data_IF_802012294008
#
_entry.id   IF_802012294008
#
_cell.length_a   1.000
_cell.length_b   1.000
_cell.length_c   1.000
_cell.angle_alpha   90.00
_cell.angle_beta   90.00
_cell.angle_gamma   90.00
#
_symmetry.space_group_name_H-M   'P 1'
#
loop_
_entity.id
_entity.type
_entity.pdbx_description
1 polymer ?
#
# COMPACT_ATOMS: atom_id res chain seq x y z
N UNK A 1 52.56 -26.89 -40.64
CA UNK A 1 53.10 -26.08 -39.64
C UNK A 1 52.24 -26.23 -39.39
N UNK A 2 51.66 -26.77 -37.73
CA UNK A 2 50.52 -27.36 -36.91
C UNK A 2 50.97 -26.38 -35.64
N UNK A 3 49.77 -24.96 -35.50
CA UNK A 3 49.87 -24.64 -33.95
C UNK A 3 49.34 -25.27 -33.02
N UNK A 4 49.79 -25.74 -31.99
CA UNK A 4 49.29 -26.20 -30.76
C UNK A 4 48.53 -25.30 -29.95
N UNK A 5 47.39 -24.87 -29.64
CA UNK A 5 46.57 -24.15 -28.90
C UNK A 5 46.46 -24.94 -27.45
N UNK A 6 47.47 -23.61 -26.72
CA UNK A 6 47.01 -24.08 -24.97
C UNK A 6 46.24 -24.23 -24.80
N UNK A 7 45.47 -25.14 -23.80
CA UNK A 7 44.29 -24.60 -23.18
C UNK A 7 44.71 -24.47 -21.92
N UNK A 8 44.00 -22.67 -21.50
CA UNK A 8 44.53 -22.35 -19.92
C UNK A 8 43.23 -22.59 -19.30
N UNK A 9 42.96 -23.62 -18.06
CA UNK A 9 42.35 -23.83 -17.22
C UNK A 9 42.17 -22.42 -16.10
N UNK A 10 41.47 -20.86 -16.15
CA UNK A 10 41.24 -20.77 -15.43
C UNK A 10 40.19 -21.04 -14.35
N UNK A 11 40.51 -21.86 -13.15
CA UNK A 11 39.74 -22.08 -11.95
C UNK A 11 39.12 -20.60 -11.85
N UNK A 12 38.38 -20.01 -11.67
CA UNK A 12 37.29 -19.44 -11.18
C UNK A 12 36.89 -19.66 -9.52
N UNK A 13 37.60 -19.20 -8.87
CA UNK A 13 37.08 -19.39 -7.09
C UNK A 13 36.09 -18.35 -6.97
N UNK A 14 34.41 -18.40 -7.43
CA UNK A 14 33.71 -17.49 -7.20
C UNK A 14 33.53 -17.90 -5.39
N UNK A 15 34.34 -16.94 -4.83
CA UNK A 15 34.20 -16.64 -3.35
C UNK A 15 32.58 -15.69 -3.52
N UNK A 16 31.66 -16.94 -3.31
CA UNK A 16 30.76 -16.24 -2.40
C UNK A 16 30.57 -16.09 -1.00
N UNK A 17 30.41 -14.41 -1.14
CA UNK A 17 30.58 -13.84 0.44
C UNK A 17 29.23 -13.74 0.36
N UNK A 18 28.49 -14.80 1.00
CA UNK A 18 27.08 -14.52 1.82
C UNK A 18 27.23 -13.70 2.75
N UNK A 19 26.50 -11.84 2.48
CA UNK A 19 26.27 -10.96 2.95
C UNK A 19 24.78 -11.49 3.56
N UNK A 20 25.60 -11.89 4.99
CA UNK A 20 23.95 -12.17 6.37
C UNK A 20 23.25 -10.62 6.42
N UNK A 21 22.52 -10.30 6.45
CA UNK A 21 21.32 -9.14 6.49
C UNK A 21 20.95 -9.57 7.44
N UNK A 22 22.25 -8.95 8.58
CA UNK A 22 21.29 -8.84 10.35
C UNK A 22 20.43 -7.93 9.60
N UNK A 23 19.07 -8.06 9.61
CA UNK A 23 17.44 -6.99 10.02
C UNK A 23 17.98 -6.91 11.76
N UNK A 24 18.57 -5.78 11.82
CA UNK A 24 18.52 -4.58 13.11
C UNK A 24 17.14 -4.04 12.76
N UNK A 25 16.29 -4.64 14.09
CA UNK A 25 14.72 -4.23 13.97
C UNK A 25 15.57 -3.23 15.27
N UNK A 26 15.57 -1.58 15.24
CA UNK A 26 15.17 -0.55 15.81
C UNK A 26 13.88 -0.27 16.55
N UNK A 27 14.24 -0.48 17.51
CA UNK A 27 12.94 -0.51 18.76
C UNK A 27 12.39 0.29 18.90
N UNK A 28 11.71 1.18 18.43
CA UNK A 28 10.98 2.23 18.53
C UNK A 28 10.66 2.56 20.00
N UNK A 29 11.54 3.22 21.14
CA UNK A 29 11.08 3.66 22.32
C UNK A 29 9.56 4.42 22.66
N UNK A 30 9.17 4.51 21.51
CA UNK A 30 7.78 5.28 21.28
C UNK A 30 6.63 4.05 21.30
N UNK A 31 5.75 4.01 22.39
CA UNK A 31 4.36 3.36 22.29
C UNK A 31 3.54 3.28 20.76
N UNK A 32 3.00 2.28 20.03
CA UNK A 32 2.39 2.50 18.32
C UNK A 32 1.30 3.46 18.95
N UNK A 33 0.43 3.80 18.74
CA UNK A 33 -0.65 4.59 18.47
C UNK A 33 -1.90 3.52 18.59
N UNK A 34 -1.81 2.40 17.82
CA UNK A 34 -2.19 0.86 17.79
C UNK A 34 -1.76 -0.29 17.90
N UNK A 35 -2.63 -1.42 18.64
CA UNK A 35 -1.92 -2.48 18.52
C UNK A 35 -2.45 -3.57 17.83
N UNK A 36 -3.05 -3.20 16.37
CA UNK A 36 -3.67 -3.50 15.30
C UNK A 36 -3.04 -3.22 13.95
N UNK A 37 -3.30 -3.93 13.34
CA UNK A 37 -3.21 -3.67 11.73
C UNK A 37 -4.19 -2.79 11.49
N UNK A 38 -4.08 -1.97 10.19
CA UNK A 38 -5.56 -1.31 9.57
C UNK A 38 -6.20 -2.41 9.44
N UNK A 39 -7.42 -1.85 9.37
CA UNK A 39 -9.06 -2.78 9.16
C UNK A 39 -9.39 -2.30 7.76
N UNK A 40 -9.53 -1.21 7.32
CA UNK A 40 -10.21 -0.78 6.05
C UNK A 40 -9.35 0.26 5.43
N UNK A 41 -9.59 0.20 3.65
CA UNK A 41 -8.76 0.74 3.05
C UNK A 41 -10.06 1.39 2.44
N UNK A 42 -9.78 2.86 1.68
CA UNK A 42 -11.28 3.69 1.50
C UNK A 42 -10.14 3.69 0.01
N UNK A 43 -11.21 3.43 -0.96
CA UNK A 43 -10.93 3.78 -2.28
C UNK A 43 -12.05 5.29 -3.01
N UNK A 44 -11.68 5.79 -3.64
CA UNK A 44 -12.50 6.64 -4.60
C UNK A 44 -12.33 6.33 -5.49
N UNK A 45 -14.26 5.94 -6.35
CA UNK A 45 -13.98 5.27 -7.31
C UNK A 45 -15.29 6.69 -8.63
N UNK A 46 -15.14 6.09 -9.38
CA UNK A 46 -16.24 6.84 -10.51
C UNK A 46 -17.27 5.86 -10.54
N UNK A 47 -16.99 4.57 -10.50
CA UNK A 47 -17.44 3.53 -10.96
C UNK A 47 -17.63 2.18 -9.71
N UNK A 48 -18.75 2.26 -8.82
CA UNK A 48 -18.25 0.79 -7.62
C UNK A 48 -18.18 -0.12 -7.98
N UNK A 49 -19.11 -0.69 -9.06
CA UNK A 49 -19.49 -1.69 -9.50
C UNK A 49 -18.21 -2.50 -10.93
N UNK A 50 -17.59 -1.43 -11.29
CA UNK A 50 -16.57 -2.11 -12.14
C UNK A 50 -15.37 -1.87 -11.20
N UNK A 51 -14.82 -1.61 -10.54
CA UNK A 51 -13.72 -1.92 -9.45
C UNK A 51 -14.05 -2.75 -8.51
N UNK A 52 -15.55 -3.49 -7.83
CA UNK A 52 -15.91 -4.30 -6.87
C UNK A 52 -15.78 -6.12 -8.08
N UNK A 53 -16.27 -5.47 -9.48
CA UNK A 53 -16.03 -6.83 -9.90
C UNK A 53 -14.78 -7.90 -10.05
N UNK A 54 -13.27 -7.10 -10.01
CA UNK A 54 -12.25 -7.47 -9.47
C UNK A 54 -11.87 -7.95 -8.53
N UNK A 55 -12.29 -7.74 -7.48
CA UNK A 55 -12.56 -8.33 -5.75
C UNK A 55 -13.65 -9.37 -5.61
N UNK A 56 -14.78 -9.43 -6.10
CA UNK A 56 -15.48 -10.35 -6.31
C UNK A 56 -15.28 -11.34 -7.03
N UNK A 57 -15.03 -11.04 -8.71
CA UNK A 57 -14.81 -12.08 -9.52
C UNK A 57 -13.46 -13.15 -9.29
N UNK A 58 -12.93 -11.94 -8.82
CA UNK A 58 -11.49 -12.95 -9.07
C UNK A 58 -10.94 -13.05 -7.66
N UNK A 59 -11.42 -12.28 -6.79
CA UNK A 59 -10.45 -12.24 -5.19
C UNK A 59 -11.88 -13.41 -4.06
N UNK A 60 -13.31 -13.77 -4.68
CA UNK A 60 -14.03 -14.39 -3.89
C UNK A 60 -14.55 -13.65 -2.79
N UNK A 61 -14.57 -12.42 -3.04
CA UNK A 61 -15.05 -11.12 -1.79
C UNK A 61 -16.18 -10.93 -1.69
N UNK A 62 -16.86 -11.29 -0.20
CA UNK A 62 -17.71 -10.78 0.59
C UNK A 62 -18.85 -9.13 0.48
N UNK A 63 -19.92 -9.06 -0.13
CA UNK A 63 -20.25 -7.29 0.13
C UNK A 63 -20.85 -7.97 1.87
N UNK A 64 -20.88 -6.82 2.59
CA UNK A 64 -20.83 -6.67 3.98
C UNK A 64 -21.84 -6.03 4.12
N UNK A 65 -21.70 -4.21 3.42
CA UNK A 65 -22.43 -3.65 3.38
C UNK A 65 -22.64 -2.86 1.69
N UNK A 66 -23.64 -2.21 1.21
CA UNK A 66 -23.68 -1.42 0.11
C UNK A 66 -25.18 -0.20 0.51
N UNK A 67 -25.04 0.71 -0.09
CA UNK A 67 -25.93 1.99 0.20
C UNK A 67 -25.01 3.01 0.55
N UNK A 68 -26.14 4.43 0.66
CA UNK A 68 -25.77 5.69 0.91
C UNK A 68 -24.73 5.78 1.49
N UNK A 69 -23.74 7.03 1.26
CA UNK A 69 -22.86 6.86 2.25
C UNK A 69 -23.35 7.79 3.34
N UNK A 70 -23.36 7.90 4.72
CA UNK A 70 -23.83 8.63 5.61
C UNK A 70 -23.43 10.56 6.10
N UNK A 71 -23.98 10.89 6.06
CA UNK A 71 -23.99 12.76 6.57
C UNK A 71 -22.53 12.62 6.84
N UNK A 72 -22.66 12.26 8.13
CA UNK A 72 -21.79 12.57 9.01
C UNK A 72 -20.07 11.68 8.00
N UNK A 73 -20.46 10.94 7.42
CA UNK A 73 -19.32 10.09 6.73
C UNK A 73 -18.84 11.17 5.92
N UNK A 74 -19.92 11.46 4.81
CA UNK A 74 -20.02 12.71 3.82
C UNK A 74 -18.51 13.93 4.60
N UNK A 75 -19.35 14.20 5.53
CA UNK A 75 -18.46 15.50 5.87
C UNK A 75 -17.14 15.23 6.32
N UNK A 76 -17.06 13.99 7.27
CA UNK A 76 -15.52 13.87 7.63
C UNK A 76 -14.32 13.84 6.30
N UNK A 77 -14.98 13.09 5.33
CA UNK A 77 -14.23 13.28 4.20
C UNK A 77 -14.11 14.48 3.49
N UNK A 78 -14.33 15.53 4.39
CA UNK A 78 -13.63 17.26 3.60
C UNK A 78 -14.80 17.45 3.10
N UNK A 79 -15.90 16.94 2.44
CA UNK A 79 -16.96 17.22 1.21
C UNK A 79 -18.02 18.24 1.95
N UNK A 80 -18.53 19.20 0.97
CA UNK A 80 -19.78 19.98 1.27
C UNK A 80 -21.12 19.67 1.87
N UNK A 81 -21.39 20.19 3.01
CA UNK A 81 -23.31 19.64 3.43
C UNK A 81 -24.08 19.68 2.30
N UNK A 82 -24.72 18.93 2.04
CA UNK A 82 -25.90 18.54 0.81
C UNK A 82 -25.08 17.64 0.08
N UNK A 83 -23.96 17.51 -0.34
CA UNK A 83 -23.51 16.08 -0.69
C UNK A 83 -23.42 14.68 -0.85
N UNK A 84 -23.95 13.99 -2.02
CA UNK A 84 -24.18 12.57 -1.19
C UNK A 84 -23.39 12.13 -2.17
N UNK A 85 -23.30 10.66 -2.20
CA UNK A 85 -22.78 9.19 -2.40
C UNK A 85 -22.97 7.78 -2.46
N UNK A 86 -22.54 7.04 -2.51
CA UNK A 86 -22.81 5.59 -2.73
C UNK A 86 -21.51 4.95 -2.12
N UNK A 87 -21.69 3.80 -1.47
CA UNK A 87 -20.71 2.72 -0.85
C UNK A 87 -20.77 1.32 -0.76
N UNK A 88 -20.11 1.01 -1.03
CA UNK A 88 -20.09 -0.77 -0.94
C UNK A 88 -18.86 -0.92 0.21
N UNK A 89 -18.71 -1.75 0.98
CA UNK A 89 -18.01 -2.41 1.30
C UNK A 89 -17.41 -3.96 1.18
N UNK A 90 -16.71 -4.51 1.28
CA UNK A 90 -16.33 -5.87 0.70
C UNK A 90 -15.14 -6.30 1.91
N UNK A 91 -15.17 -7.62 1.88
CA UNK A 91 -14.36 -8.28 2.61
C UNK A 91 -13.54 -10.25 1.70
N UNK A 92 -12.21 -10.11 2.40
CA UNK A 92 -11.66 -11.22 1.53
C UNK A 92 -12.96 -12.45 2.63
N UNK A 93 -12.91 -13.59 2.08
CA UNK A 93 -14.35 -14.67 2.13
C UNK A 93 -13.82 -15.27 3.75
N UNK A 94 -12.62 -15.20 3.83
CA UNK A 94 -11.85 -15.99 5.28
C UNK A 94 -11.24 -15.28 6.31
N UNK A 95 -11.55 -14.00 6.25
CA UNK A 95 -10.63 -12.88 7.42
C UNK A 95 -12.12 -12.38 7.51
N UNK A 96 -11.82 -11.53 8.91
CA UNK A 96 -12.87 -10.61 9.81
C UNK A 96 -11.86 -9.23 9.43
N UNK A 97 -11.03 -9.05 8.55
CA UNK A 97 -10.31 -7.21 7.85
C UNK A 97 -9.24 -8.04 7.37
N UNK A 98 -9.14 -6.62 6.62
CA UNK A 98 -9.31 -5.55 6.08
C UNK A 98 -10.34 -5.18 5.23
N UNK A 99 -11.38 -4.71 5.43
CA UNK A 99 -12.10 -3.89 4.29
C UNK A 99 -11.88 -3.23 3.55
N UNK A 100 -12.63 -3.26 2.17
CA UNK A 100 -12.37 -2.33 0.92
C UNK A 100 -13.31 -1.43 0.75
N UNK A 101 -13.53 -0.34 1.06
CA UNK A 101 -14.14 0.34 1.05
C UNK A 101 -13.92 1.04 -0.35
N UNK A 102 -15.45 0.98 -1.55
CA UNK A 102 -15.91 1.58 -2.43
C UNK A 102 -16.62 2.78 -2.38
N UNK A 103 -15.60 4.11 -2.51
CA UNK A 103 -17.16 5.49 -2.33
C UNK A 103 -17.30 5.69 -3.59
N UNK A 104 -18.40 5.87 -4.05
CA UNK A 104 -18.89 7.21 -5.15
C UNK A 104 -19.21 8.15 -4.78
N UNK A 105 -18.69 9.13 -4.69
CA UNK A 105 -19.21 10.90 -4.40
C UNK A 105 -20.16 11.32 -5.50
N UNK A 106 -21.35 11.77 -5.22
CA UNK A 106 -21.78 12.23 -6.89
C UNK A 106 -21.27 14.02 -6.41
N UNK A 107 -20.25 13.63 -7.32
CA UNK A 107 -19.37 15.12 -7.73
C UNK A 107 -19.25 14.55 -9.39
N UNK A 108 -18.93 15.85 -9.77
CA UNK A 108 -19.19 15.41 -11.80
C UNK A 108 -17.26 15.87 -11.62
N UNK A 109 -16.64 15.29 -12.55
CA UNK A 109 -15.31 15.61 -12.95
C UNK A 109 -14.25 15.65 -11.85
N UNK A 110 -14.77 14.44 -11.26
CA UNK A 110 -13.17 13.98 -10.37
C UNK A 110 -12.42 13.46 -11.35
N UNK A 111 -11.53 13.82 -10.51
CA UNK A 111 -10.00 13.87 -11.04
C UNK A 111 -8.93 12.90 -10.23
N UNK A 112 -8.46 12.16 -10.92
CA UNK A 112 -7.39 10.90 -10.16
C UNK A 112 -6.46 12.00 -9.31
N UNK A 113 -5.93 11.31 -8.21
CA UNK A 113 -5.43 11.76 -7.47
C UNK A 113 -3.54 11.78 -8.08
N UNK A 114 -3.34 10.32 -8.49
CA UNK A 114 -2.39 10.61 -9.41
C UNK A 114 -2.26 9.95 -10.74
N UNK A 115 -2.66 11.55 -11.53
CA UNK A 115 -2.50 11.17 -12.99
C UNK A 115 -1.46 11.23 -13.71
N UNK A 116 -1.49 10.33 -14.91
CA UNK A 116 0.06 9.78 -14.96
C UNK A 116 0.71 8.36 -14.39
N UNK A 117 0.48 8.49 -13.10
CA UNK A 117 0.99 7.06 -12.31
C UNK A 117 2.19 7.07 -12.56
N UNK A 118 3.16 7.41 -12.60
CA UNK A 118 4.30 6.83 -12.95
C UNK A 118 4.82 6.33 -11.50
N UNK A 119 5.88 5.32 -11.08
CA UNK A 119 6.42 4.91 -9.92
C UNK A 119 7.41 6.17 -9.50
N UNK A 120 7.74 6.95 -10.03
CA UNK A 120 8.66 7.82 -9.53
C UNK A 120 8.07 9.14 -8.97
N UNK A 121 6.88 9.45 -9.49
CA UNK A 121 5.62 10.13 -9.12
C UNK A 121 5.21 10.08 -7.73
N UNK A 122 5.59 11.35 -7.01
CA UNK A 122 5.22 11.52 -5.38
C UNK A 122 3.64 12.02 -4.89
N UNK A 123 3.18 11.50 -3.99
CA UNK A 123 2.03 11.84 -2.99
C UNK A 123 0.68 10.72 -2.98
N UNK A 124 0.09 10.98 -1.95
CA UNK A 124 -0.76 10.23 -2.12
C UNK A 124 -0.22 8.25 -1.75
N UNK A 125 -0.95 7.11 -1.48
CA UNK A 125 -0.99 6.24 -1.75
C UNK A 125 -0.91 5.91 -3.86
N UNK A 126 0.19 4.92 -3.69
CA UNK A 126 0.78 4.61 -4.78
C UNK A 126 -0.14 2.75 -5.40
N UNK A 127 -0.41 2.12 -4.42
CA UNK A 127 -0.38 0.64 -4.74
C UNK A 127 -0.97 0.49 -3.45
N UNK A 128 -1.94 -0.61 -3.83
CA UNK A 128 -2.43 -1.77 -2.36
C UNK A 128 -1.81 -3.02 -3.29
N UNK A 129 -1.18 -3.79 -2.20
CA UNK A 129 -0.64 -4.96 -2.18
C UNK A 129 -1.57 -6.23 -1.63
N UNK A 130 -1.14 -7.05 -2.27
CA UNK A 130 -2.21 -8.70 -2.39
C UNK A 130 -1.75 -9.80 -2.79
N UNK A 131 -1.62 -10.89 -1.93
CA UNK A 131 -1.15 -11.88 -2.56
C UNK A 131 -2.10 -12.68 -3.38
N UNK A 132 -1.43 -13.07 -4.05
CA UNK A 132 -2.03 -13.77 -5.41
C UNK A 132 -1.38 -15.33 -5.34
N UNK A 133 -2.22 -15.81 -5.88
CA UNK A 133 -1.96 -17.46 -6.55
C UNK A 133 -2.48 -17.30 -8.09
N UNK A 134 -0.88 -18.38 -8.78
CA UNK A 134 -1.29 -18.41 -10.05
C UNK A 134 -0.99 -17.08 -10.93
N UNK A 135 -0.03 -16.23 -10.25
CA UNK A 135 -0.26 -15.23 -10.81
C UNK A 135 -0.37 -14.64 -12.40
N UNK A 136 -0.04 -15.65 -13.17
CA UNK A 136 0.54 -15.70 -14.74
C UNK A 136 -1.15 -15.77 -15.46
N UNK A 137 -2.18 -16.70 -14.61
CA UNK A 137 -3.62 -16.63 -14.58
C UNK A 137 -3.87 -15.26 -14.61
N UNK A 138 -3.84 -14.83 -13.12
CA UNK A 138 -4.75 -13.55 -12.80
C UNK A 138 -4.36 -12.60 -13.40
N UNK A 139 -3.39 -12.54 -14.32
CA UNK A 139 -2.55 -11.29 -15.13
C UNK A 139 -4.00 -11.12 -16.58
N UNK A 140 -3.82 -12.72 -17.06
CA UNK A 140 -4.82 -12.71 -18.37
C UNK A 140 -6.11 -12.29 -17.95
N UNK A 141 -6.33 -12.73 -17.00
CA UNK A 141 -8.36 -12.57 -16.68
C UNK A 141 -8.03 -11.17 -16.10
N UNK A 142 -7.04 -9.99 -15.50
CA UNK A 142 -7.09 -8.93 -15.91
C UNK A 142 -6.93 -8.34 -16.92
N UNK A 143 -6.16 -8.30 -17.63
CA UNK A 143 -5.86 -7.82 -19.16
C UNK A 143 -7.50 -8.14 -19.47
N UNK A 144 -7.95 -9.35 -20.02
CA UNK A 144 -9.54 -9.22 -20.59
C UNK A 144 -10.49 -8.38 -19.67
N UNK A 145 -9.95 -7.92 -18.28
CA UNK A 145 -11.04 -6.88 -17.69
C UNK A 145 -10.72 -5.65 -18.11
N UNK A 146 -9.94 -5.12 -19.24
CA UNK A 146 -9.66 -3.93 -19.47
C UNK A 146 -8.38 -3.27 -18.44
N UNK A 147 -8.12 -3.96 -17.55
CA UNK A 147 -6.83 -3.62 -16.62
C UNK A 147 -5.36 -3.78 -17.48
N UNK A 148 -4.34 -3.12 -16.87
CA UNK A 148 -3.03 -3.23 -18.10
C UNK A 148 -1.67 -3.04 -16.98
N UNK A 149 -0.44 -3.39 -17.42
CA UNK A 149 0.60 -3.63 -17.04
C UNK A 149 1.56 -2.45 -17.40
N UNK A 150 2.50 -1.68 -16.96
CA UNK A 150 3.11 -1.07 -17.28
C UNK A 150 4.99 -2.13 -17.73
N UNK A 151 4.68 -3.07 -16.74
CA UNK A 151 5.91 -4.18 -16.88
C UNK A 151 5.21 -5.29 -17.19
N UNK A 152 5.96 -6.55 -18.12
CA UNK A 152 5.89 -8.00 -17.25
C UNK A 152 6.38 -8.92 -15.70
N UNK A 153 5.55 -9.64 -16.03
CA UNK A 153 5.82 -9.83 -14.30
C UNK A 153 7.22 -10.31 -13.92
N UNK A 154 7.65 -9.58 -13.04
CA UNK A 154 8.85 -9.40 -11.98
C UNK A 154 9.01 -10.72 -11.61
N UNK A 155 10.22 -11.79 -11.55
CA UNK A 155 10.79 -12.01 -10.71
C UNK A 155 11.42 -11.49 -9.78
N UNK A 156 11.57 -11.92 -8.18
CA UNK A 156 12.06 -11.03 -7.61
C UNK A 156 12.14 -11.69 -5.68
N UNK A 157 13.81 -11.18 -5.36
CA UNK A 157 13.95 -12.01 -4.07
C UNK A 157 14.10 -11.12 -3.31
N UNK A 158 13.50 -11.17 -2.11
CA UNK A 158 13.23 -10.31 -0.92
C UNK A 158 13.84 -11.21 0.30
N UNK A 159 15.12 -11.40 0.76
CA UNK A 159 15.87 -12.29 1.82
C UNK A 159 15.06 -13.96 1.24
N UNK A 160 14.80 -14.59 1.61
CA UNK A 160 14.87 -15.62 1.65
C UNK A 160 13.96 -16.34 0.86
N UNK A 161 12.64 -14.99 0.61
CA UNK A 161 11.68 -15.10 -0.22
C UNK A 161 11.85 -15.45 -1.64
N UNK A 162 11.26 -16.12 -2.56
CA UNK A 162 11.27 -15.61 -3.66
C UNK A 162 9.83 -15.52 -4.52
N UNK A 163 9.77 -14.63 -5.37
CA UNK A 163 8.50 -13.80 -5.29
C UNK A 163 8.14 -13.76 -7.25
N UNK A 164 6.84 -13.81 -7.36
CA UNK A 164 6.31 -13.00 -8.54
C UNK A 164 5.63 -11.88 -8.32
N UNK A 165 6.05 -11.10 -9.14
CA UNK A 165 5.41 -9.34 -8.65
C UNK A 165 4.97 -8.58 -10.21
N UNK A 166 4.06 -7.99 -9.74
CA UNK A 166 3.73 -7.16 -11.30
C UNK A 166 2.48 -6.08 -10.76
N UNK A 167 2.50 -4.41 -10.97
CA UNK A 167 1.85 -3.71 -10.75
C UNK A 167 0.64 -3.71 -12.00
N UNK A 168 -0.86 -4.10 -11.29
CA UNK A 168 -1.95 -3.89 -12.31
C UNK A 168 -2.44 -2.69 -11.72
N UNK A 169 -2.62 -1.64 -13.39
CA UNK A 169 -3.65 -0.49 -13.55
C UNK A 169 -4.81 -0.40 -13.97
N UNK A 170 -5.95 0.22 -12.90
CA UNK A 170 -6.99 -0.35 -12.94
C UNK A 170 -7.68 1.17 -13.28
N UNK A 171 -8.87 0.59 -13.25
CA UNK A 171 -10.13 1.99 -13.77
C UNK A 171 -9.36 3.29 -12.55
N UNK A 172 -9.67 4.45 -12.84
CA UNK A 172 -9.87 5.50 -11.87
C UNK A 172 -8.46 5.50 -11.14
N UNK A 173 -7.39 4.91 -11.89
CA UNK A 173 -6.14 5.20 -11.54
C UNK A 173 -5.72 4.37 -10.24
N UNK A 174 -6.40 3.42 -9.62
CA UNK A 174 -6.14 2.63 -8.86
C UNK A 174 -5.65 1.55 -9.05
N UNK A 175 -4.31 1.22 -8.52
CA UNK A 175 -2.65 0.17 -8.83
C UNK A 175 -3.23 -1.31 -7.48
N UNK A 176 -3.12 -1.98 -8.13
CA UNK A 176 -3.14 -3.34 -7.37
C UNK A 176 -1.57 -4.13 -7.44
N UNK A 177 -1.04 -3.89 -6.34
CA UNK A 177 0.29 -4.82 -6.58
C UNK A 177 0.23 -6.14 -6.39
N UNK A 178 0.37 -7.10 -7.23
CA UNK A 178 -0.03 -8.98 -6.50
C UNK A 178 1.44 -9.22 -6.95
N UNK A 179 1.39 -10.02 -5.62
CA UNK A 179 2.73 -10.90 -5.11
C UNK A 179 2.23 -12.21 -5.14
N UNK A 180 3.05 -13.24 -5.86
CA UNK A 180 2.81 -14.63 -5.76
C UNK A 180 4.36 -14.83 -5.02
N UNK A 181 3.86 -15.68 -3.50
CA UNK A 181 5.55 -16.42 -2.80
C UNK A 181 5.20 -17.62 -3.46
N UNK A 182 6.61 -18.10 -4.16
CA UNK A 182 6.79 -19.13 -4.54
C UNK A 182 7.69 -19.43 -3.37
N UNK A 183 8.55 -19.29 -2.82
CA UNK A 183 8.74 -20.11 -1.45
C UNK A 183 9.53 -19.08 -0.43
N UNK A 184 9.70 -19.31 0.56
CA UNK A 184 9.23 -20.34 1.17
C UNK A 184 7.62 -20.13 1.34
N UNK A 185 7.07 -20.76 1.58
CA UNK A 185 5.63 -20.88 1.78
C UNK A 185 5.15 -19.79 2.48
N UNK A 186 3.77 -19.14 2.37
CA UNK A 186 3.07 -18.50 3.53
C UNK A 186 3.15 -19.31 4.54
N UNK A 187 2.98 -18.90 6.15
CA UNK A 187 3.34 -19.15 6.88
C UNK A 187 1.79 -20.07 7.08
N UNK A 188 1.82 -21.15 7.92
CA UNK A 188 0.09 -21.91 7.96
C UNK A 188 -0.67 -21.04 8.80
N UNK A 189 -0.47 -20.04 9.45
CA UNK A 189 -1.03 -19.25 10.28
C UNK A 189 -1.74 -17.72 9.46
N UNK A 190 -1.20 -17.98 7.94
CA UNK A 190 -1.99 -16.80 7.24
C UNK A 190 -3.06 -17.17 6.59
N UNK A 191 -4.22 -16.71 6.40
CA UNK A 191 -5.79 -16.73 6.43
C UNK A 191 -5.71 -17.60 4.86
N UNK A 192 -6.48 -18.86 4.72
CA UNK A 192 -6.60 -19.10 3.31
C UNK A 192 -7.22 -18.13 2.50
N UNK A 193 -6.82 -18.60 1.64
CA UNK A 193 -7.76 -17.62 -0.01
C UNK A 193 -7.44 -18.21 -1.08
N UNK A 194 -8.56 -18.17 -2.05
CA UNK A 194 -8.89 -18.69 -3.40
C UNK A 194 -7.88 -18.67 -4.26
N UNK A 195 -7.97 -16.89 -4.57
CA UNK A 195 -7.18 -16.26 -5.83
C UNK A 195 -6.31 -15.30 -5.06
N UNK A 196 -6.80 -14.27 -4.54
CA UNK A 196 -6.23 -13.26 -4.19
C UNK A 196 -6.82 -13.11 -2.39
N UNK A 197 -5.77 -12.42 -1.93
CA UNK A 197 -5.98 -12.65 -0.43
C UNK A 197 -6.69 -10.96 0.48
N UNK A 198 -6.83 -10.89 1.50
CA UNK A 198 -7.18 -9.60 1.87
C UNK A 198 -6.07 -8.76 1.56
N UNK A 199 -6.04 -7.67 1.88
CA UNK A 199 -4.73 -6.76 1.49
C UNK A 199 -4.18 -6.60 3.04
N UNK A 200 -2.14 -6.64 2.50
CA UNK A 200 -1.55 -7.29 3.70
C UNK A 200 -0.54 -5.84 3.49
N UNK A 201 -0.48 -4.92 2.63
CA UNK A 201 0.66 -4.23 2.18
C UNK A 201 0.24 -2.66 1.77
N UNK A 202 0.33 -1.35 1.39
CA UNK A 202 -0.04 -0.40 1.34
C UNK A 202 1.28 0.68 0.51
N UNK A 203 1.61 1.14 -0.54
CA UNK A 203 2.57 1.65 -1.15
C UNK A 203 2.59 3.07 -1.17
N UNK A 204 3.27 3.84 -0.92
CA UNK A 204 3.13 5.68 -0.81
C UNK A 204 4.93 5.10 -1.75
N UNK A 205 4.95 6.26 -3.04
CA UNK A 205 6.09 6.94 -3.89
C UNK A 205 6.45 8.46 -2.50
N UNK A 206 7.73 8.39 -2.27
CA UNK A 206 7.94 10.08 -1.47
C UNK A 206 9.00 10.23 -1.57
N UNK A 207 8.51 11.91 -1.34
CA UNK A 207 10.21 12.55 -1.71
C UNK A 207 11.34 12.46 -0.83
N UNK A 208 10.58 12.47 0.80
CA UNK A 208 11.79 11.84 1.60
C UNK A 208 11.63 11.24 2.50
N UNK A 209 12.31 9.72 2.37
CA UNK A 209 12.20 8.62 3.54
C UNK A 209 12.19 8.64 5.12
N UNK A 210 13.04 10.13 5.45
CA UNK A 210 13.43 10.00 6.22
C UNK A 210 12.50 11.10 7.20
N UNK A 211 11.66 12.35 6.63
CA UNK A 211 10.37 12.59 6.96
C UNK A 211 9.10 11.67 7.05
N UNK A 212 8.83 10.67 6.35
CA UNK A 212 8.34 9.26 6.19
C UNK A 212 8.97 8.70 7.84
N UNK A 213 10.31 8.68 8.12
CA UNK A 213 10.43 7.59 9.52
C UNK A 213 9.56 8.48 10.48
N UNK A 214 10.01 9.62 10.40
CA UNK A 214 9.74 10.61 11.53
C UNK A 214 8.20 10.95 11.68
N UNK A 215 7.22 11.08 10.59
CA UNK A 215 6.03 10.49 10.98
C UNK A 215 5.36 9.15 11.39
N UNK A 216 6.15 8.01 10.65
CA UNK A 216 5.56 6.72 11.03
C UNK A 216 6.06 6.45 12.07
N UNK A 217 7.39 6.40 12.90
CA UNK A 217 8.14 5.75 13.93
C UNK A 217 7.65 7.11 15.50
N UNK A 218 8.23 8.69 14.62
CA UNK A 218 8.65 9.45 16.33
C UNK A 218 7.38 9.66 16.36
N UNK A 219 5.94 10.25 15.48
CA UNK A 219 5.15 10.50 15.54
C UNK A 219 3.66 9.60 15.77
N UNK A 220 3.54 8.32 15.45
CA UNK A 220 2.71 7.50 15.16
C UNK A 220 3.60 6.36 16.25
N UNK A 221 4.69 5.59 16.71
CA UNK A 221 5.09 4.81 17.14
C UNK A 221 5.31 3.95 16.43
N UNK A 222 5.70 3.81 15.09
CA UNK A 222 5.38 2.33 14.56
C UNK A 222 6.50 1.93 14.14
N UNK A 223 6.98 0.30 14.69
CA UNK A 223 8.69 -0.07 14.26
C UNK A 223 8.66 0.09 12.72
N UNK A 224 10.07 -0.02 12.87
CA UNK A 224 10.87 0.10 11.62
C UNK A 224 10.62 -1.91 11.05
N UNK A 225 9.80 -2.22 10.47
CA UNK A 225 10.39 -3.07 9.78
C UNK A 225 11.39 -3.90 8.69
N UNK A 226 11.38 -2.83 7.94
CA UNK A 226 13.00 -2.84 6.71
C UNK A 226 13.03 -0.92 6.74
N UNK A 227 14.03 -0.95 6.47
CA UNK A 227 15.39 0.23 6.59
C UNK A 227 16.27 0.24 5.10
N UNK A 228 16.37 0.28 4.11
CA UNK A 228 16.99 -0.08 3.17
C UNK A 228 18.07 0.67 2.84
N UNK A 229 19.42 0.17 2.24
CA UNK A 229 20.30 1.13 1.77
C UNK A 229 19.29 1.27 0.10
N UNK A 230 20.25 2.42 -0.54
CA UNK A 230 19.82 3.05 -1.80
C UNK A 230 20.38 1.69 -2.78
N UNK A 231 19.87 1.42 -3.67
CA UNK A 231 19.83 -0.07 -4.37
C UNK A 231 19.00 0.21 -5.97
N UNK A 232 20.00 -0.29 -6.81
CA UNK A 232 20.41 -0.21 -8.09
C UNK A 232 20.09 -1.50 -8.87
N UNK A 233 19.33 -2.05 -9.68
CA UNK A 233 19.42 -3.47 -10.31
C UNK A 233 20.59 -3.52 -10.95
N UNK A 234 20.91 -4.19 -10.96
CA UNK A 234 22.36 -5.22 -11.41
C UNK A 234 22.70 -5.12 -13.01
N UNK A 235 21.57 -5.22 -13.52
CA UNK A 235 21.01 -6.12 -14.75
C UNK A 235 19.99 -5.11 -15.35
N UNK A 236 20.02 -4.50 -16.94
CA UNK A 236 18.43 -4.35 -17.26
C UNK A 236 17.65 -5.34 -17.15
N UNK A 237 16.38 -4.96 -16.63
CA UNK A 237 15.25 -6.24 -17.12
C UNK A 237 13.75 -5.54 -16.29
N UNK A 238 13.15 -6.24 -15.76
CA UNK A 238 11.48 -6.21 -14.85
C UNK A 238 11.99 -6.06 -13.93
N UNK A 239 11.39 -4.72 -13.17
CA UNK A 239 11.68 -4.46 -11.92
C UNK A 239 10.09 -4.71 -11.24
N UNK A 240 9.95 -4.86 -9.71
CA UNK A 240 8.88 -4.84 -9.12
C UNK A 240 7.97 -3.19 -9.13
N UNK A 241 8.45 -2.35 -9.40
CA UNK A 241 8.50 -0.62 -9.27
C UNK A 241 7.73 -0.73 -10.81
N UNK A 242 7.46 -1.41 -11.53
CA UNK A 242 7.39 -0.73 -13.00
C UNK A 242 7.85 0.54 -13.46
N UNK A 243 9.69 0.05 -13.21
CA UNK A 243 10.12 1.12 -14.40
C UNK A 243 10.45 0.41 -16.06
N UNK A 244 10.60 1.45 -16.56
CA UNK A 244 11.15 1.31 -17.89
C UNK A 244 12.41 0.56 -18.36
N UNK A 245 12.74 -0.44 -18.91
CA UNK A 245 14.17 -1.27 -18.75
C UNK A 245 15.02 -0.38 -18.99
N UNK A 246 15.09 0.63 -19.64
CA UNK A 246 16.38 1.51 -19.93
C UNK A 246 16.62 2.63 -18.57
N UNK A 247 15.94 2.26 -17.50
CA UNK A 247 16.02 3.00 -16.21
C UNK A 247 16.46 1.78 -15.07
N UNK A 248 15.98 0.75 -15.13
CA UNK A 248 16.52 0.39 -14.27
C UNK A 248 17.80 0.03 -13.71
N UNK A 249 18.89 -0.12 -14.14
CA UNK A 249 20.24 0.09 -13.96
C UNK A 249 20.67 1.44 -13.91
N UNK A 250 20.23 2.46 -14.06
CA UNK A 250 20.59 3.76 -13.61
C UNK A 250 19.64 4.58 -12.74
N UNK A 251 18.65 4.04 -12.00
CA UNK A 251 18.08 4.63 -11.12
C UNK A 251 18.11 3.86 -9.48
N UNK A 252 18.84 5.18 -9.19
CA UNK A 252 19.08 4.06 -7.55
C UNK A 252 17.68 4.78 -6.80
N UNK A 253 17.09 3.61 -6.09
CA UNK A 253 15.88 3.57 -5.08
C UNK A 253 16.03 3.48 -3.72
N UNK A 254 15.21 3.54 -2.14
CA UNK A 254 15.39 3.22 -0.95
C UNK A 254 14.56 3.25 -0.51
N UNK A 255 14.13 1.89 0.11
CA UNK A 255 12.66 1.42 0.36
C UNK A 255 12.43 1.59 2.23
N UNK A 256 11.25 2.35 2.51
CA UNK A 256 11.65 2.22 4.07
C UNK A 256 9.92 1.34 4.36
N UNK A 257 9.89 0.68 5.50
CA UNK A 257 8.50 -0.49 5.29
C UNK A 257 8.21 -0.49 6.88
N UNK A 258 7.04 0.45 7.61
CA UNK A 258 6.49 0.32 8.83
C UNK A 258 5.51 -0.06 9.32
N UNK A 259 5.33 -0.65 10.36
CA UNK A 259 4.00 -1.37 10.88
C UNK A 259 3.62 -1.07 12.28
N UNK A 260 2.25 -0.97 12.64
CA UNK A 260 2.47 -0.77 14.02
C UNK A 260 2.54 -2.07 15.18
N UNK A 261 2.83 -3.35 15.08
CA UNK A 261 2.83 -4.67 15.34
C UNK A 261 3.89 -5.08 14.41
N UNK A 262 4.09 -6.25 15.43
CA UNK A 262 5.40 -7.10 14.13
C UNK A 262 3.97 -7.84 13.90
N UNK A 263 4.24 -8.56 12.03
CA UNK A 263 2.91 -9.12 11.28
C UNK A 263 3.49 -9.19 9.86
N UNK A 264 2.63 -9.72 9.04
CA UNK A 264 2.52 -9.77 7.56
C UNK A 264 1.49 -8.68 7.22
N UNK A 265 0.15 -8.03 7.93
CA UNK A 265 -0.66 -7.20 8.02
C UNK A 265 -0.59 -5.98 8.27
N UNK A 266 -0.97 -4.77 7.51
CA UNK A 266 -1.08 -3.36 8.25
C UNK A 266 0.46 -2.85 7.97
N UNK A 267 0.81 -3.13 6.81
CA UNK A 267 2.41 -2.24 6.62
C UNK A 267 2.19 -1.31 6.17
N UNK A 268 3.01 -0.15 6.11
CA UNK A 268 2.64 0.69 4.82
C UNK A 268 4.57 1.03 3.87
N UNK A 269 4.57 0.69 3.11
CA UNK A 269 5.36 0.75 2.24
C UNK A 269 6.07 2.12 1.75
N UNK A 270 6.80 2.50 1.70
CA UNK A 270 7.94 3.62 0.98
C UNK A 270 8.67 3.34 0.02
N UNK A 271 8.32 4.02 -0.81
CA UNK A 271 9.85 3.96 -2.17
C UNK A 271 9.96 5.45 -2.11
N UNK A 272 11.63 5.73 -2.41
CA UNK A 272 12.05 6.81 -2.67
C UNK A 272 13.28 6.80 -3.67
N UNK A 273 12.75 7.29 -4.80
CA UNK A 273 13.85 7.51 -6.15
C UNK A 273 14.60 8.50 -5.81
N UNK A 274 15.61 8.37 -6.27
CA UNK A 274 17.03 9.25 -5.84
C UNK A 274 17.24 9.59 -6.83
N UNK A 275 17.20 9.40 -8.35
CA UNK A 275 17.57 9.81 -9.53
C UNK A 275 16.24 10.35 -10.77
N UNK A 276 15.59 9.73 -10.50
CA UNK A 276 14.21 10.15 -10.96
C UNK A 276 13.63 11.47 -10.41
N UNK A 277 12.85 11.92 -11.06
CA UNK A 277 11.96 12.71 -10.65
C UNK A 277 10.56 13.57 -11.47
N UNK A 278 9.45 13.12 -10.72
CA UNK A 278 8.56 13.15 -10.98
C UNK A 278 7.86 14.40 -10.77
N UNK A 279 6.31 14.22 -10.62
CA UNK A 279 4.97 14.85 -9.74
C UNK A 279 5.27 15.49 -8.68
N UNK A 280 4.68 15.77 -8.45
CA UNK A 280 4.41 16.16 -6.86
C UNK A 280 2.74 16.13 -6.58
N UNK A 281 2.40 14.64 -6.18
CA UNK A 281 0.47 14.76 -6.10
C UNK A 281 0.15 14.93 -4.86
N UNK A 282 0.96 15.56 -3.49
CA UNK A 282 0.29 15.47 -2.45
C UNK A 282 -0.95 16.06 -1.59
N UNK A 283 -0.97 17.25 -2.69
CA UNK A 283 -2.18 17.61 -2.31
C UNK A 283 -3.36 17.39 -3.28
N UNK A 284 -2.88 16.37 -3.33
CA UNK A 284 -4.85 15.49 -4.25
C UNK A 284 -4.84 14.75 -3.57
N UNK A 285 -4.39 13.94 -2.22
CA UNK A 285 -4.77 12.64 -1.78
C UNK A 285 -5.99 12.92 -0.95
N UNK A 286 -6.90 14.02 -1.17
CA UNK A 286 -8.28 13.63 -0.79
C UNK A 286 -9.43 13.94 -1.70
N UNK A 287 -10.48 13.29 -0.70
CA UNK A 287 -12.02 13.25 -1.77
C UNK A 287 -12.49 14.80 -2.26
N UNK A 288 -13.04 15.07 -3.47
CA UNK A 288 -13.45 13.77 -3.82
C UNK A 288 -12.09 12.70 -5.34
N UNK A 289 -11.02 12.98 -5.27
CA UNK A 289 -10.54 12.61 -6.53
C UNK A 289 -10.31 11.51 -5.83
N UNK A 290 -10.34 10.38 -7.02
CA UNK A 290 -10.18 9.24 -7.40
C UNK A 290 -8.72 8.11 -7.18
N UNK A 291 -8.97 6.99 -6.58
CA UNK A 291 -7.42 6.39 -6.28
C UNK A 291 -7.79 6.29 -4.89
N UNK A 292 -6.62 5.46 -4.02
CA UNK A 292 -6.62 4.91 -2.83
C UNK A 292 -6.87 6.23 -1.59
N UNK A 293 -8.15 6.37 -1.41
CA UNK A 293 -7.95 7.69 -0.17
C UNK A 293 -7.43 7.70 1.25
N UNK A 294 -7.58 6.47 1.65
CA UNK A 294 -7.29 6.62 3.00
C UNK A 294 -7.26 4.89 3.52
N UNK A 295 -6.24 5.07 4.43
CA UNK A 295 -6.12 3.30 5.68
C UNK A 295 -7.05 4.25 7.29
N UNK A 296 -7.70 2.68 8.19
CA UNK A 296 -8.18 3.04 9.10
C UNK A 296 -7.70 2.22 9.90
N UNK A 297 -6.85 2.38 11.06
CA UNK A 297 -6.25 1.79 12.34
C UNK A 297 -7.33 1.69 13.46
N UNK A 298 -7.75 0.75 14.44
CA UNK A 298 -8.29 0.83 15.29
C UNK A 298 -7.96 1.13 16.49
N UNK A 299 -8.16 1.84 17.29
CA UNK A 299 -7.75 2.54 18.63
C UNK A 299 -8.96 2.44 19.66
N UNK A 300 -8.29 1.85 20.86
CA UNK A 300 -8.96 1.48 22.31
C UNK A 300 -9.56 2.97 22.94
N UNK A 301 -8.77 4.07 22.70
CA UNK A 301 -9.12 5.17 23.11
C UNK A 301 -8.95 6.65 22.41
N UNK A 302 -9.36 7.29 21.72
CA UNK A 302 -9.21 8.22 20.84
C UNK A 302 -8.85 9.34 21.25
N UNK A 303 -9.20 9.63 22.97
CA UNK A 303 -9.01 10.72 23.67
C UNK A 303 -7.42 10.47 23.94
N UNK A 304 -7.25 9.14 24.39
CA UNK A 304 -5.55 9.22 25.11
C UNK A 304 -4.59 9.51 23.66
N UNK A 305 -5.47 9.30 22.64
CA UNK A 305 -4.72 8.84 20.97
C UNK A 305 -4.58 10.22 20.75
N UNK A 306 -5.49 11.17 21.15
CA UNK A 306 -5.01 12.73 20.72
C UNK A 306 -3.69 13.41 21.62
N UNK A 307 -3.91 12.67 23.03
CA UNK A 307 -3.13 13.30 23.74
C UNK A 307 -1.88 13.03 23.91
N UNK A 308 -1.46 11.58 23.18
CA UNK A 308 -0.48 11.10 22.73
C UNK A 308 0.14 12.01 21.72
N UNK A 309 -0.16 11.66 20.89
CA UNK A 309 -0.24 13.20 19.34
C UNK A 309 0.18 14.22 20.26
N UNK A 310 -0.51 14.88 20.66
CA UNK A 310 -0.30 16.30 21.45
C UNK A 310 1.37 16.71 22.07
N UNK A 311 1.33 15.59 22.46
CA UNK A 311 2.48 15.37 23.67
C UNK A 311 4.09 15.30 22.55
N UNK A 312 3.63 14.52 21.61
CA UNK A 312 4.57 14.08 20.52
C UNK A 312 5.44 15.18 19.59
N UNK A 313 3.86 15.99 18.93
CA UNK A 313 3.93 16.84 18.42
C UNK A 313 2.93 18.12 18.54
N UNK A 314 3.52 19.33 19.36
CA UNK A 314 2.65 19.99 19.94
C UNK A 314 1.72 21.00 19.35
N UNK A 315 2.36 20.91 17.70
CA UNK A 315 1.56 22.48 17.16
C UNK A 315 0.88 21.24 15.99
N UNK A 316 0.67 20.11 16.16
CA UNK A 316 -0.36 19.39 15.25
C UNK A 316 -2.04 19.39 15.54
N UNK A 317 -2.79 19.97 14.56
CA UNK A 317 -3.94 19.82 14.44
C UNK A 317 -4.90 18.90 14.55
N UNK A 318 -5.55 18.50 15.69
CA UNK A 318 -6.36 17.42 15.74
C UNK A 318 -7.58 17.81 16.17
N UNK A 319 -8.33 16.86 15.17
CA UNK A 319 -10.04 16.72 15.10
C UNK A 319 -10.67 15.37 15.65
N UNK A 320 -10.98 15.29 16.46
CA UNK A 320 -11.94 14.47 16.64
C UNK A 320 -13.58 14.41 15.98
N UNK A 321 -13.79 13.89 15.01
CA UNK A 321 -15.07 13.49 14.13
C UNK A 321 -15.95 12.42 14.77
N UNK A 322 -17.07 12.61 14.54
CA UNK A 322 -18.04 11.29 15.14
C UNK A 322 -18.68 11.27 14.14
N UNK A 323 -18.90 9.95 13.83
CA UNK A 323 -19.72 9.50 12.06
C UNK A 323 -20.63 8.37 12.35
N UNK A 324 -21.07 7.83 11.85
CA UNK A 324 -21.90 6.72 11.71
C UNK A 324 -21.28 6.07 9.88
N UNK A 325 -20.52 4.64 10.46
CA UNK A 325 -19.77 4.06 9.46
C UNK A 325 -19.92 2.75 9.24
N UNK A 326 -20.72 2.46 8.63
CA UNK A 326 -20.74 0.66 8.52
C UNK A 326 -19.71 -0.09 8.11
N UNK A 327 -19.46 -1.53 7.99
CA UNK A 327 -20.22 -2.03 9.39
C UNK A 327 -19.74 -1.86 10.60
N UNK A 328 -19.14 -0.81 11.20
CA UNK A 328 -18.61 -0.65 12.72
C UNK A 328 -19.30 0.38 13.43
N UNK A 329 -20.82 1.25 12.85
CA UNK A 329 -21.79 1.68 13.64
C UNK A 329 -21.08 3.03 13.81
N UNK A 330 -21.71 3.16 15.33
CA UNK A 330 -21.56 4.83 15.41
C UNK A 330 -19.44 4.74 15.44
N UNK A 331 -18.78 5.89 15.26
CA UNK A 331 -17.29 6.14 15.55
C UNK A 331 -16.55 7.40 15.65
N UNK A 332 -15.54 7.32 16.75
CA UNK A 332 -15.01 8.66 16.94
C UNK A 332 -14.11 8.12 15.70
N UNK A 333 -13.09 9.10 15.14
CA UNK A 333 -11.78 9.44 14.15
C UNK A 333 -11.52 10.40 14.46
N UNK A 334 -9.68 9.95 13.98
CA UNK A 334 -9.11 11.08 14.21
C UNK A 334 -8.34 10.88 12.62
N UNK A 335 -8.40 11.92 11.76
CA UNK A 335 -7.23 11.74 10.56
C UNK A 335 -6.10 12.58 10.29
N UNK A 336 -5.27 11.74 9.67
CA UNK A 336 -3.67 12.83 9.73
C UNK A 336 -2.85 12.51 8.29
N UNK A 337 -2.69 13.59 7.68
CA UNK A 337 -1.70 13.83 6.82
C UNK A 337 0.00 12.91 6.82
N UNK A 338 -0.01 12.02 5.97
CA UNK A 338 1.29 11.73 6.13
C UNK A 338 2.30 12.94 5.15
N UNK A 339 4.16 13.10 5.20
CA UNK A 339 4.61 14.49 4.58
C UNK A 339 4.35 14.43 3.05
N UNK A 340 4.02 13.15 2.54
CA UNK A 340 3.67 12.80 0.83
C UNK A 340 1.79 12.97 0.71
N UNK A 341 1.26 13.23 1.92
CA UNK A 341 -0.26 13.64 2.01
C UNK A 341 -1.35 12.31 1.89
N UNK A 342 -0.78 10.99 1.58
CA UNK A 342 -1.85 9.96 1.93
C UNK A 342 -2.21 10.05 3.37
N UNK A 343 -3.48 10.21 3.53
CA UNK A 343 -4.44 10.05 4.82
C UNK A 343 -4.40 8.71 5.33
N UNK A 344 -4.15 8.97 7.18
CA UNK A 344 -4.01 7.71 7.85
C UNK A 344 -5.40 7.98 8.79
N UNK A 345 -6.13 7.33 9.07
CA UNK A 345 -7.27 7.50 10.31
C UNK A 345 -7.08 6.63 11.60
N UNK A 346 -7.10 6.98 12.57
CA UNK A 346 -7.30 6.31 13.98
C UNK A 346 -8.84 6.55 13.81
N UNK A 347 -9.68 5.49 14.17
CA UNK A 347 -11.18 4.98 15.02
C UNK A 347 -11.17 4.22 16.26
N UNK A 348 -12.35 4.64 16.95
CA UNK A 348 -12.94 3.88 18.16
C UNK A 348 -14.19 3.78 17.94
N UNK A 349 -14.90 2.60 17.79
CA UNK A 349 -16.14 1.93 17.74
C UNK A 349 -16.54 2.94 19.25
N UNK A 350 -17.98 3.06 19.26
CA UNK A 350 -18.38 3.50 20.16
C UNK A 350 -19.58 2.59 20.56
N UNK A 351 -19.72 2.22 21.77
CA UNK A 351 -20.77 1.10 22.70
C UNK A 351 -22.17 1.76 22.14
#
# INVERSE_FOLDING_TARGET
MQIKSKKYNLRVLSLITSTVLFFSSVHSNTTPLTESPWQEVVISVNNIERIAEFFIKIGDYQIINEGSISVSAIKSYGLKEGMTGEELVLKAKNDDSPYIRLVDFDINNKQPMRPGSHAWDTGCYFSLMLRMKELDVIYNDLIEMGWWTETPIASLTFGESRLKVVIFKGPDGIQIQGYERLTPPLPESYPEFTNISQPFNIMQTINNREKSRQFFVDLLGFETFFFGNPYVDPEEGTTPLGLPLSLTTESRYRTAIFYPIPGEFGRVEMIEFMDLRGHDFSNRCNAPNLGLLSIKYPVDDILETKKILKSRKKDISIEIKTLQLEPYGNIKMISLESPDGAIIEFFQKIK
#
